data_IF_270929442908
#
_entry.id   IF_270929442908
#
_cell.length_a   1.000
_cell.length_b   1.000
_cell.length_c   1.000
_cell.angle_alpha   90.00
_cell.angle_beta   90.00
_cell.angle_gamma   90.00
#
_symmetry.space_group_name_H-M   'P 1'
#
loop_
_entity.id
_entity.type
_entity.pdbx_description
1 polymer ?
#
# COMPACT_ATOMS: atom_id res chain seq x y z
N UNK A 1 22.41 7.63 27.19
CA UNK A 1 22.50 7.31 26.08
C UNK A 1 21.06 7.02 25.42
N UNK A 2 20.49 7.38 24.04
CA UNK A 2 19.44 7.50 23.75
C UNK A 2 19.75 7.26 22.19
N UNK A 3 19.85 5.45 22.20
CA UNK A 3 20.03 4.77 21.14
C UNK A 3 18.54 5.26 19.95
N UNK A 4 18.87 6.70 18.58
CA UNK A 4 17.90 6.49 17.77
C UNK A 4 17.74 4.61 17.74
N UNK A 5 16.24 4.52 17.67
CA UNK A 5 15.14 3.03 17.42
C UNK A 5 15.55 3.56 16.15
N UNK A 6 17.00 2.59 15.40
CA UNK A 6 16.64 2.82 13.63
C UNK A 6 15.42 2.23 13.50
N UNK A 7 14.34 3.20 12.39
CA UNK A 7 13.28 2.92 11.90
C UNK A 7 13.56 1.48 10.90
N UNK A 8 13.68 0.81 11.30
CA UNK A 8 14.05 -0.01 10.74
C UNK A 8 13.35 -0.84 9.62
N UNK A 9 12.67 -0.28 8.52
CA UNK A 9 11.12 -0.33 8.20
C UNK A 9 12.11 -1.66 7.12
N UNK A 10 11.56 -2.99 7.56
CA UNK A 10 12.03 -3.85 6.71
C UNK A 10 11.46 -3.87 5.66
N UNK A 11 13.03 -4.27 4.44
CA UNK A 11 12.40 -3.83 3.10
C UNK A 11 11.78 -5.44 2.65
N UNK A 12 10.51 -5.28 2.41
CA UNK A 12 10.11 -6.75 1.94
C UNK A 12 10.26 -7.85 1.10
N UNK A 13 10.45 -8.89 0.85
CA UNK A 13 10.72 -9.33 -0.25
C UNK A 13 9.72 -9.70 -1.58
N UNK A 14 9.40 -10.49 -2.52
CA UNK A 14 8.40 -9.72 -3.40
C UNK A 14 7.24 -10.54 -3.06
N UNK A 15 6.66 -8.93 -3.35
CA UNK A 15 5.06 -9.05 -2.77
C UNK A 15 3.99 -9.75 -3.58
N UNK A 16 4.25 -10.67 -4.55
CA UNK A 16 3.45 -11.04 -5.60
C UNK A 16 2.90 -12.46 -4.99
N UNK A 17 3.91 -12.79 -4.34
CA UNK A 17 3.47 -14.10 -3.32
C UNK A 17 2.43 -14.17 -2.81
N UNK A 18 2.02 -12.67 -2.33
CA UNK A 18 1.39 -12.40 -1.26
C UNK A 18 -0.34 -12.24 -1.82
N UNK A 19 -1.56 -12.93 -1.18
CA UNK A 19 -3.11 -12.51 -1.77
C UNK A 19 -3.46 -11.49 -1.42
N UNK A 20 -2.87 -10.45 -0.53
CA UNK A 20 -3.23 -9.41 -0.27
C UNK A 20 -2.21 -8.32 -1.00
N UNK A 21 -0.94 -8.19 -1.90
CA UNK A 21 -0.85 -7.74 -2.83
C UNK A 21 -1.81 -7.77 -3.93
N UNK A 22 -2.49 -9.09 -3.94
CA UNK A 22 -2.93 -9.21 -5.38
C UNK A 22 -4.24 -8.76 -5.12
N UNK A 23 -5.02 -8.26 -4.20
CA UNK A 23 -6.23 -7.65 -3.86
C UNK A 23 -6.04 -6.11 -3.94
N UNK A 24 -4.54 -5.44 -3.79
CA UNK A 24 -4.46 -4.36 -3.42
C UNK A 24 -4.02 -3.59 -5.25
N UNK A 25 -3.38 -4.80 -5.95
CA UNK A 25 -3.47 -4.23 -7.44
C UNK A 25 -4.66 -4.30 -7.99
N UNK A 26 -5.64 -5.16 -7.90
CA UNK A 26 -7.02 -4.96 -7.98
C UNK A 26 -7.67 -3.84 -7.94
N UNK A 27 -7.45 -3.67 -6.31
CA UNK A 27 -8.02 -2.26 -6.42
C UNK A 27 -7.35 -0.69 -6.86
N UNK A 28 -5.59 -1.06 -7.12
CA UNK A 28 -5.29 0.29 -8.01
C UNK A 28 -5.35 0.54 -9.31
N UNK A 29 -6.23 -1.14 -9.94
CA UNK A 29 -6.03 -1.36 -11.53
C UNK A 29 -7.39 -0.72 -11.88
N UNK A 30 -7.84 -0.80 -10.77
CA UNK A 30 -9.35 0.37 -11.28
C UNK A 30 -9.30 1.74 -11.68
N UNK A 31 -8.25 2.21 -11.31
CA UNK A 31 -7.45 3.64 -11.73
C UNK A 31 -7.07 3.65 -13.35
N UNK A 32 -6.90 2.88 -13.73
CA UNK A 32 -6.43 2.75 -15.05
C UNK A 32 -7.57 2.11 -15.89
N UNK A 33 -8.70 1.27 -15.29
CA UNK A 33 -9.60 0.87 -15.82
C UNK A 33 -11.16 1.97 -16.51
N UNK A 34 -11.01 1.23 -18.41
CA UNK A 34 -11.68 2.38 -18.89
C UNK A 34 -13.36 2.81 -18.10
N UNK A 35 -13.92 2.06 -17.63
CA UNK A 35 -14.81 2.05 -17.05
C UNK A 35 -14.89 2.60 -15.76
N UNK A 36 -13.74 2.63 -15.15
CA UNK A 36 -13.08 3.84 -13.94
C UNK A 36 -14.33 2.96 -12.97
N UNK A 37 -14.42 2.23 -12.56
CA UNK A 37 -15.34 1.88 -11.06
C UNK A 37 -14.65 2.02 -9.80
N UNK A 38 -15.24 2.55 -9.05
CA UNK A 38 -14.84 3.38 -7.80
C UNK A 38 -13.91 2.54 -6.98
N UNK A 39 -12.57 3.10 -6.32
CA UNK A 39 -11.73 2.25 -5.64
C UNK A 39 -11.49 2.60 -4.31
N UNK A 40 -11.96 1.53 -3.50
CA UNK A 40 -12.12 1.37 -2.24
C UNK A 40 -10.83 1.74 -1.28
N UNK A 41 -10.56 3.03 -1.11
CA UNK A 41 -9.47 3.71 -0.16
C UNK A 41 -9.54 3.43 0.65
N UNK A 42 -10.68 3.01 1.56
CA UNK A 42 -10.03 2.41 2.89
C UNK A 42 -9.76 1.14 2.81
N UNK A 43 -10.46 -0.16 1.79
CA UNK A 43 -9.10 -1.12 1.82
C UNK A 43 -8.38 -1.14 1.37
N UNK A 44 -8.06 -0.04 0.29
CA UNK A 44 -6.71 -0.31 -0.47
C UNK A 44 -5.49 0.58 0.80
N UNK A 45 -5.99 1.04 1.73
CA UNK A 45 -5.09 1.55 2.75
C UNK A 45 -4.79 0.15 3.77
N UNK A 46 -5.56 -0.26 4.21
CA UNK A 46 -5.24 -1.74 4.91
C UNK A 46 -5.33 -2.65 4.59
N UNK A 47 -4.98 -2.86 3.09
CA UNK A 47 -3.66 -3.69 2.30
C UNK A 47 -2.42 -3.60 2.41
N UNK A 48 -2.31 -2.08 2.38
CA UNK A 48 -0.96 -1.69 1.98
C UNK A 48 -0.43 -1.97 3.56
N UNK A 49 -1.57 -1.49 4.72
CA UNK A 49 -0.63 -2.30 6.38
C UNK A 49 -0.73 -3.54 6.21
N UNK A 50 -1.42 -4.08 6.03
CA UNK A 50 -0.96 -5.67 6.51
C UNK A 50 0.18 -6.08 5.18
N UNK A 51 0.28 -5.45 4.04
CA UNK A 51 2.18 -5.89 3.40
C UNK A 51 3.15 -5.10 4.10
N UNK A 52 2.82 -4.30 4.48
CA UNK A 52 3.64 -3.73 5.40
C UNK A 52 4.39 -4.63 6.68
N UNK A 53 3.36 -5.47 7.38
CA UNK A 53 3.51 -6.10 8.51
C UNK A 53 3.64 -7.67 7.85
N UNK A 54 3.13 -8.23 7.23
CA UNK A 54 3.64 -9.73 6.33
C UNK A 54 4.38 -9.33 5.89
N UNK A 55 4.82 -8.23 5.01
CA UNK A 55 5.98 -9.04 3.93
C UNK A 55 7.39 -8.17 4.17
N UNK A 56 7.23 -6.54 5.12
CA UNK A 56 7.86 -5.77 4.81
C UNK A 56 7.62 -4.29 3.91
N UNK A 57 8.01 -3.14 3.77
CA UNK A 57 7.87 -2.40 2.93
C UNK A 57 8.83 -2.14 1.92
N UNK A 58 7.96 -1.98 0.70
CA UNK A 58 8.46 -1.83 -0.34
C UNK A 58 7.65 -0.97 -1.23
N UNK A 59 8.71 -0.38 -2.04
CA UNK A 59 8.58 0.78 -2.99
C UNK A 59 7.00 1.03 -3.32
N UNK A 60 6.39 0.10 -4.33
CA UNK A 60 5.15 -0.04 -5.16
C UNK A 60 4.08 0.31 -4.10
N UNK A 61 4.25 -0.65 -2.93
CA UNK A 61 3.05 -0.78 -2.36
C UNK A 61 3.24 0.78 -0.91
N UNK A 62 4.23 1.44 -0.46
CA UNK A 62 4.35 2.68 -0.25
C UNK A 62 4.11 3.72 -0.88
N UNK A 63 4.08 4.07 -2.43
CA UNK A 63 3.88 4.64 -3.10
C UNK A 63 2.25 4.56 -3.56
N UNK A 64 1.60 3.42 -3.56
CA UNK A 64 0.17 3.50 -3.32
C UNK A 64 -0.45 3.79 -2.50
N UNK A 65 0.09 3.25 -1.09
CA UNK A 65 -0.04 3.93 0.35
C UNK A 65 0.24 5.33 0.48
N UNK A 66 0.70 6.00 -0.05
CA UNK A 66 1.03 7.80 -0.44
C UNK A 66 -0.15 8.14 -1.06
N UNK A 67 -0.30 7.44 -1.96
CA UNK A 67 -1.47 7.79 -2.89
C UNK A 67 -3.15 8.15 -2.26
N UNK A 68 -3.28 6.74 -1.88
CA UNK A 68 -4.05 6.38 -1.07
C UNK A 68 -4.57 7.42 -0.03
N UNK A 69 -3.23 7.88 0.72
CA UNK A 69 -3.49 8.28 1.94
C UNK A 69 -3.67 10.25 1.39
N UNK A 70 -3.20 10.34 0.41
CA UNK A 70 -3.55 11.51 -0.27
C UNK A 70 -5.36 12.03 -1.04
N UNK A 71 -5.32 10.73 -1.77
CA UNK A 71 -7.21 10.70 -1.43
C UNK A 71 -7.77 10.87 -0.29
N UNK A 72 -7.42 10.08 0.91
CA UNK A 72 -8.30 10.04 2.02
C UNK A 72 -8.17 11.21 2.66
N UNK A 73 -7.08 11.85 2.78
CA UNK A 73 -6.82 13.36 2.90
C UNK A 73 -7.89 14.17 2.23
N UNK A 74 -8.28 14.46 0.88
CA UNK A 74 -8.68 14.86 -0.12
C UNK A 74 -7.76 16.07 -0.27
N UNK A 75 -6.49 15.74 -0.93
CA UNK A 75 -5.49 16.58 -1.09
C UNK A 75 -5.44 16.00 -2.76
N UNK A 76 -6.43 15.42 -3.23
CA UNK A 76 -6.07 14.74 -4.94
C UNK A 76 -7.53 15.49 -5.84
#
# INVERSE_FOLDING_TARGET
>A
MTTPSECCLKTGGDPRTLADYARLRNEMNKLTHPARPDVNWRLAEKLCLSLFEHNGVELQTAAWYTLIRTHLAGLY
#
